data_IF_218460875819
#
_entry.id   IF_218460875819
#
_cell.length_a   1.000
_cell.length_b   1.000
_cell.length_c   1.000
_cell.angle_alpha   90.00
_cell.angle_beta   90.00
_cell.angle_gamma   90.00
#
_symmetry.space_group_name_H-M   'P 1'
#
loop_
_entity.id
_entity.type
_entity.pdbx_description
1 polymer ?
#
# COMPACT_ATOMS: atom_id res chain seq x y z
N UNK A 1 -10.18 18.12 18.87
CA UNK A 1 -8.68 17.59 18.83
C UNK A 1 -8.72 15.64 18.49
N UNK A 2 -8.04 15.17 17.94
CA UNK A 2 -8.53 14.12 18.04
C UNK A 2 -7.27 12.88 18.90
N UNK A 3 -8.08 12.44 19.56
CA UNK A 3 -7.67 11.91 20.67
C UNK A 3 -6.26 10.66 20.62
N UNK A 4 -5.69 10.44 19.39
CA UNK A 4 -4.64 9.76 18.94
C UNK A 4 -3.38 10.31 19.44
N UNK A 5 -2.95 11.65 19.50
CA UNK A 5 -1.74 11.91 19.97
C UNK A 5 -1.21 11.87 21.59
N UNK A 6 -2.29 11.21 22.53
CA UNK A 6 -1.93 10.55 23.66
C UNK A 6 -1.54 8.94 23.75
N UNK A 7 -1.15 8.35 22.41
CA UNK A 7 -0.93 6.90 22.40
C UNK A 7 0.68 6.60 21.80
N UNK A 8 1.08 7.62 21.46
CA UNK A 8 2.61 7.58 21.06
C UNK A 8 3.27 9.12 20.84
N UNK A 9 3.86 9.21 21.94
CA UNK A 9 4.62 11.04 22.53
C UNK A 9 5.73 11.01 21.53
N UNK A 10 5.87 10.27 20.49
CA UNK A 10 7.57 10.56 19.39
C UNK A 10 6.77 10.00 17.99
N UNK A 11 5.49 9.47 17.81
CA UNK A 11 4.89 9.01 16.45
C UNK A 11 6.06 9.55 15.53
N UNK A 12 6.79 10.82 15.38
CA UNK A 12 7.63 11.48 14.37
C UNK A 12 8.74 10.91 14.65
N UNK A 13 9.54 9.67 15.24
CA UNK A 13 10.69 9.53 15.42
C UNK A 13 10.68 7.89 15.16
N UNK A 14 9.32 7.07 14.82
CA UNK A 14 8.95 6.35 14.94
C UNK A 14 9.84 6.20 12.80
N UNK A 15 10.65 5.53 12.52
CA UNK A 15 11.16 5.29 10.79
C UNK A 15 10.79 4.25 10.47
N UNK A 16 10.38 2.87 11.53
CA UNK A 16 10.27 1.67 10.87
C UNK A 16 9.27 0.57 11.88
N UNK A 17 7.99 -0.28 11.04
CA UNK A 17 7.41 -0.86 11.91
C UNK A 17 7.42 -2.52 11.37
N UNK A 18 7.04 -3.22 12.37
CA UNK A 18 7.13 -4.71 11.56
C UNK A 18 5.72 -5.15 12.71
N UNK A 19 5.09 -5.64 12.15
CA UNK A 19 3.34 -6.28 12.18
C UNK A 19 3.23 -7.40 11.67
N UNK A 20 4.56 -8.13 10.77
CA UNK A 20 4.53 -9.33 10.29
C UNK A 20 3.83 -10.78 10.81
N UNK A 21 3.71 -11.94 10.08
CA UNK A 21 3.10 -13.04 10.74
C UNK A 21 2.23 -12.86 11.99
N UNK A 22 1.37 -11.95 11.41
CA UNK A 22 0.00 -12.02 12.40
C UNK A 22 -1.34 -12.27 11.93
N UNK A 23 -2.04 -11.91 12.56
CA UNK A 23 -3.42 -12.30 11.82
C UNK A 23 -4.50 -11.19 11.37
N UNK A 24 -3.79 -9.72 10.94
CA UNK A 24 -4.37 -8.64 10.88
C UNK A 24 -5.30 -8.89 9.48
N UNK A 25 -7.07 -8.40 9.66
CA UNK A 25 -7.56 -8.69 8.62
C UNK A 25 -7.32 -7.47 7.65
N UNK A 26 -7.17 -6.18 8.24
CA UNK A 26 -7.01 -5.08 7.98
C UNK A 26 -5.37 -4.36 7.79
N UNK A 27 -5.57 -3.18 7.19
CA UNK A 27 -4.53 -2.01 7.78
C UNK A 27 -5.12 -0.98 8.49
N UNK A 28 -4.93 -0.86 9.95
CA UNK A 28 -5.15 0.26 10.31
C UNK A 28 -5.03 1.62 10.13
N UNK A 29 -6.07 2.36 10.28
CA UNK A 29 -5.06 3.89 10.05
C UNK A 29 -4.11 4.76 10.78
N UNK A 30 -4.02 4.16 12.05
CA UNK A 30 -3.74 5.01 13.19
C UNK A 30 -1.81 4.79 12.42
N UNK A 31 -1.77 3.74 11.59
CA UNK A 31 -0.11 3.48 11.32
C UNK A 31 0.05 4.93 10.06
N UNK A 32 -1.02 5.86 9.72
CA UNK A 32 -0.91 7.20 8.90
C UNK A 32 -0.25 8.09 10.13
N UNK A 33 -0.02 8.15 11.18
CA UNK A 33 0.05 9.18 12.26
C UNK A 33 1.67 8.70 11.91
N UNK A 34 2.54 7.89 12.31
CA UNK A 34 3.65 7.91 11.67
C UNK A 34 4.34 8.35 10.67
N UNK A 35 4.33 9.86 10.28
CA UNK A 35 4.11 10.58 8.82
C UNK A 35 5.88 10.59 8.88
N UNK A 36 6.88 10.12 9.32
CA UNK A 36 8.06 9.64 9.31
C UNK A 36 8.51 8.21 8.90
N UNK A 37 7.66 7.23 8.81
CA UNK A 37 7.70 6.21 8.78
C UNK A 37 8.51 5.59 7.16
N UNK A 38 9.28 4.96 6.94
CA UNK A 38 10.02 4.38 5.79
C UNK A 38 9.64 3.24 5.67
N UNK A 39 9.87 2.44 6.58
CA UNK A 39 9.46 0.59 6.70
C UNK A 39 8.40 -0.02 7.14
N UNK A 40 7.42 -0.52 6.45
CA UNK A 40 6.44 -1.08 6.79
C UNK A 40 6.46 -2.18 6.57
N UNK A 41 6.43 -3.22 7.58
CA UNK A 41 6.46 -4.99 7.36
C UNK A 41 5.04 -5.59 7.99
N UNK A 42 4.29 -6.15 7.04
CA UNK A 42 2.87 -6.61 7.08
C UNK A 42 2.87 -8.11 6.41
N UNK A 43 3.94 -8.44 6.25
CA UNK A 43 3.86 -9.86 5.72
C UNK A 43 3.37 -11.10 6.61
N UNK A 44 3.10 -12.28 5.88
CA UNK A 44 2.08 -13.43 7.16
C UNK A 44 1.10 -13.15 7.30
N UNK A 45 0.00 -12.32 7.16
CA UNK A 45 -1.17 -11.30 7.69
C UNK A 45 -2.25 -11.80 6.94
N UNK A 46 -3.38 -11.76 7.20
CA UNK A 46 -4.71 -11.98 6.63
C UNK A 46 -5.57 -10.92 6.06
N UNK A 47 -4.47 -10.26 5.45
CA UNK A 47 -5.48 -8.41 4.33
C UNK A 47 -5.43 -9.08 3.39
N UNK A 48 -6.76 -8.95 2.81
CA UNK A 48 -7.56 -9.65 1.36
C UNK A 48 -8.06 -8.31 0.71
N UNK A 49 -8.11 -6.86 0.98
CA UNK A 49 -8.55 -6.39 -0.18
C UNK A 49 -7.63 -5.23 -0.84
N UNK A 50 -7.35 -4.66 -2.16
CA UNK A 50 -6.98 -4.02 -2.63
C UNK A 50 -6.75 -2.28 -1.91
N UNK A 51 -8.49 -2.06 -1.55
CA UNK A 51 -8.55 -0.63 -0.65
C UNK A 51 -7.93 -0.75 0.72
N UNK A 52 -7.31 -1.83 1.37
CA UNK A 52 -6.53 -1.20 2.10
C UNK A 52 -5.38 -0.75 2.43
N UNK A 53 -4.57 -1.00 0.67
CA UNK A 53 -3.57 -0.34 0.36
C UNK A 53 -4.06 1.23 0.51
N UNK A 54 -5.18 1.82 0.47
CA UNK A 54 -5.43 3.26 -0.12
C UNK A 54 -5.25 4.36 1.45
N UNK A 55 -5.25 3.61 2.66
CA UNK A 55 -5.10 3.76 3.74
C UNK A 55 -3.45 4.51 4.24
N UNK A 56 -2.91 3.60 3.29
CA UNK A 56 -1.49 4.23 3.42
C UNK A 56 -0.42 5.31 2.07
N UNK A 57 -1.78 5.60 1.65
CA UNK A 57 -1.44 6.97 0.40
C UNK A 57 -0.80 8.04 1.22
N UNK A 58 -1.21 7.93 1.75
CA UNK A 58 -0.57 9.80 3.35
C UNK A 58 0.58 9.50 3.48
N UNK A 59 1.27 8.63 3.50
CA UNK A 59 2.73 7.91 4.55
C UNK A 59 3.86 8.60 3.05
N UNK A 60 4.11 9.66 2.81
CA UNK A 60 4.83 10.29 1.76
C UNK A 60 6.28 10.16 2.26
N UNK A 61 6.92 9.41 3.30
CA UNK A 61 8.05 8.54 3.07
C UNK A 61 8.13 7.13 3.36
N UNK A 62 7.26 6.31 3.30
CA UNK A 62 7.47 4.82 3.02
C UNK A 62 7.93 4.58 1.97
N UNK A 63 8.85 4.18 2.23
CA UNK A 63 9.91 3.54 0.89
C UNK A 63 10.22 2.20 0.72
N UNK A 64 9.38 0.82 1.73
CA UNK A 64 9.46 -0.31 1.73
C UNK A 64 8.31 -0.88 2.51
N UNK A 65 7.53 -1.54 1.59
CA UNK A 65 6.47 -1.97 2.22
C UNK A 65 6.96 -3.58 1.17
N UNK A 66 5.94 -4.60 2.54
CA UNK A 66 5.56 -5.97 2.11
C UNK A 66 4.19 -6.23 2.70
N UNK A 67 3.53 -6.97 1.92
CA UNK A 67 2.40 -7.51 2.09
C UNK A 67 2.12 -9.27 1.51
N UNK A 68 3.48 -9.47 1.60
CA UNK A 68 3.89 -10.84 1.04
C UNK A 68 2.90 -11.80 2.05
N UNK A 69 2.59 -13.20 1.48
CA UNK A 69 1.94 -14.13 2.35
C UNK A 69 0.52 -13.53 2.80
N UNK A 70 -0.07 -12.47 2.31
CA UNK A 70 -1.64 -12.25 2.79
C UNK A 70 -2.28 -12.38 1.38
N UNK A 71 -3.50 -12.51 1.72
CA UNK A 71 -4.66 -12.52 0.42
C UNK A 71 -4.89 -11.86 -0.63
N UNK A 72 -4.54 -10.56 -0.32
CA UNK A 72 -4.29 -9.41 -1.04
C UNK A 72 -3.16 -9.55 -2.55
N UNK A 73 -2.68 -10.52 -2.20
CA UNK A 73 -1.35 -10.33 -3.57
C UNK A 73 -1.76 -11.40 -4.31
N UNK A 74 -2.84 -12.06 -4.12
CA UNK A 74 -3.29 -13.12 -5.59
C UNK A 74 -4.37 -12.28 -6.46
N UNK A 75 -4.46 -10.95 -5.93
CA UNK A 75 -5.40 -10.46 -6.63
C UNK A 75 -4.91 -9.94 -8.18
N UNK A 76 -5.32 -10.12 -9.19
CA UNK A 76 -5.19 -9.34 -10.02
C UNK A 76 -4.54 -7.94 -10.48
N UNK A 77 -3.17 -7.54 -10.64
CA UNK A 77 -2.95 -6.18 -10.92
C UNK A 77 -2.43 -5.41 -9.17
N UNK A 78 -2.47 -6.55 -8.25
CA UNK A 78 -2.01 -6.16 -7.39
C UNK A 78 -0.62 -5.70 -6.89
N UNK A 79 0.60 -5.98 -7.46
CA UNK A 79 1.45 -4.94 -7.80
C UNK A 79 1.43 -3.61 -8.19
N UNK A 80 0.55 -3.65 -9.28
CA UNK A 80 0.87 -2.08 -9.85
C UNK A 80 -0.68 -1.03 -9.44
N UNK A 81 -1.07 -2.01 -8.71
CA UNK A 81 -2.46 -1.12 -7.76
C UNK A 81 -1.49 -0.36 -6.48
N UNK A 82 -0.57 -1.18 -5.96
CA UNK A 82 0.20 -0.75 -4.75
C UNK A 82 0.82 0.10 -5.25
N UNK A 83 1.43 0.34 -5.72
CA UNK A 83 2.56 1.10 -6.71
C UNK A 83 2.01 2.49 -7.20
N UNK A 84 0.91 2.11 -8.07
CA UNK A 84 -0.28 3.29 -8.31
C UNK A 84 -0.74 3.96 -7.09
N UNK A 85 -0.60 3.27 -5.57
CA UNK A 85 -0.99 4.15 -4.29
C UNK A 85 -0.02 4.96 -4.28
N UNK A 86 1.12 4.09 -3.77
CA UNK A 86 2.32 4.49 -2.73
C UNK A 86 3.73 4.48 -3.97
N UNK A 87 3.31 5.73 -4.91
CA UNK A 87 4.54 5.51 -5.91
C UNK A 87 6.11 5.84 -5.36
N UNK A 88 6.05 6.29 -3.90
CA UNK A 88 7.34 6.31 -3.09
C UNK A 88 7.93 4.90 -2.75
N UNK A 89 7.91 3.68 -3.25
CA UNK A 89 8.04 2.99 -2.92
C UNK A 89 9.11 2.49 -3.50
N UNK A 90 10.29 2.10 -3.07
CA UNK A 90 11.45 1.48 -4.02
C UNK A 90 11.28 0.16 -3.40
N UNK A 91 10.95 -0.72 -2.83
CA UNK A 91 10.64 -2.21 -2.04
C UNK A 91 9.12 -2.58 -2.17
N UNK A 92 8.75 -3.48 -2.75
CA UNK A 92 7.61 -4.18 -2.53
C UNK A 92 7.73 -5.59 -2.44
N UNK A 93 6.91 -6.04 -1.26
CA UNK A 93 7.48 -7.49 -1.10
C UNK A 93 8.72 -8.34 -1.24
N UNK A 94 9.57 -7.91 -1.16
CA UNK A 94 11.31 -8.22 -1.21
C UNK A 94 12.08 -7.99 -2.22
N UNK A 95 10.75 -7.49 -3.38
CA UNK A 95 11.58 -6.97 -4.50
C UNK A 95 11.60 -5.50 -4.54
N UNK A 96 12.95 -5.28 -5.64
CA UNK A 96 12.73 -3.60 -6.35
C UNK A 96 11.75 -3.04 -6.79
N UNK A 97 11.57 -2.17 -6.46
CA UNK A 97 10.97 -1.07 -7.91
C UNK A 97 11.59 -1.13 -9.05
N UNK A 98 11.54 -1.25 -9.77
CA UNK A 98 12.18 -0.98 -11.01
C UNK A 98 11.53 0.02 -12.15
N UNK A 99 12.37 0.66 -13.23
CA UNK A 99 11.67 1.32 -13.97
C UNK A 99 10.46 0.89 -15.02
N UNK A 100 10.67 -0.63 -15.13
CA UNK A 100 9.65 -1.16 -15.99
C UNK A 100 8.39 -1.31 -15.00
N UNK A 101 8.53 -1.62 -13.83
CA UNK A 101 7.51 -1.65 -12.74
C UNK A 101 6.38 0.14 -13.15
N UNK A 102 7.30 0.96 -13.05
CA UNK A 102 6.95 2.40 -13.25
C UNK A 102 6.14 2.59 -14.21
N UNK A 103 6.86 2.27 -15.43
CA UNK A 103 5.78 2.46 -16.93
C UNK A 103 4.59 1.65 -17.08
N UNK A 104 4.81 0.05 -16.57
CA UNK A 104 3.65 -0.25 -16.64
C UNK A 104 2.44 -0.32 -15.79
N UNK A 105 3.08 0.15 -14.49
CA UNK A 105 1.93 1.32 -13.59
C UNK A 105 1.10 1.81 -14.14
N UNK A 106 1.99 3.24 -14.53
CA UNK A 106 0.79 4.32 -15.38
C UNK A 106 -0.04 3.86 -16.82
N UNK A 107 0.91 2.48 -17.73
CA UNK A 107 -0.49 2.23 -18.57
C UNK A 107 -1.30 1.25 -17.47
N UNK A 108 -0.94 0.47 -16.13
CA UNK A 108 -2.55 0.04 -15.76
C UNK A 108 -3.26 1.28 -15.24
N UNK A 109 -2.86 2.01 -14.71
CA UNK A 109 -4.02 3.10 -13.86
C UNK A 109 -4.32 3.80 -14.82
N UNK A 110 -3.97 4.33 -16.69
CA UNK A 110 -4.70 4.67 -17.42
C UNK A 110 -5.91 3.72 -17.70
N UNK A 111 -5.65 2.50 -17.78
CA UNK A 111 -6.67 1.05 -18.71
C UNK A 111 -7.64 0.80 -17.17
N UNK A 112 -7.52 1.52 -15.78
CA UNK A 112 -8.43 1.15 -14.80
C UNK A 112 -8.98 2.18 -13.72
N UNK A 113 -9.10 3.77 -14.88
CA UNK A 113 -9.63 4.43 -14.38
C UNK A 113 -11.04 4.61 -14.61
N UNK A 114 -11.84 5.05 -13.84
CA UNK A 114 -13.70 5.12 -13.60
C UNK A 114 -14.23 5.77 -14.99
N UNK A 115 -13.05 6.90 -15.32
CA UNK A 115 -14.11 7.81 -16.61
C UNK A 115 -13.47 7.27 -17.68
N UNK A 116 -13.42 6.24 -18.02
CA UNK A 116 -13.07 5.42 -19.23
C UNK A 116 -14.64 4.85 -19.98
N UNK A 117 -15.19 5.01 -20.61
CA UNK A 117 -16.58 4.83 -21.16
C UNK A 117 -16.34 3.38 -21.69
N UNK A 118 -17.53 2.68 -20.89
CA UNK A 118 -17.61 1.17 -21.49
C UNK A 118 -17.97 1.05 -22.68
N UNK A 119 -17.43 -0.26 -23.32
CA UNK A 119 -17.35 -0.50 -24.59
C UNK A 119 -18.60 -1.10 -24.67
N UNK A 120 -19.71 -0.35 -25.29
CA UNK A 120 -20.73 -1.04 -25.67
C UNK A 120 -20.66 -1.91 -27.03
N UNK A 121 -20.70 -2.77 -26.60
CA UNK A 121 -20.52 -3.90 -27.59
C UNK A 121 -22.24 -4.05 -28.39
N UNK A 122 -22.16 -2.99 -29.80
CA UNK A 122 -23.00 -3.49 -30.47
C UNK A 122 -23.34 -4.84 -31.17
N UNK A 123 -23.99 -6.06 -30.91
CA UNK A 123 -24.19 -6.91 -31.58
C UNK A 123 -25.91 -6.62 -32.46
#
# INVERSE_FOLDING_TARGET
>A
MPMAVSLFDNALNIGWIDLSFNLLPNIDPVLTQFENLKILYLHGNVIGELKEVNKLANLKKLLKLTLHGNEIEKIKGYRYYVLSTIPTLVNLDFSRVTKGDVVTTKTWRENNRADKPKKVQYF
#
